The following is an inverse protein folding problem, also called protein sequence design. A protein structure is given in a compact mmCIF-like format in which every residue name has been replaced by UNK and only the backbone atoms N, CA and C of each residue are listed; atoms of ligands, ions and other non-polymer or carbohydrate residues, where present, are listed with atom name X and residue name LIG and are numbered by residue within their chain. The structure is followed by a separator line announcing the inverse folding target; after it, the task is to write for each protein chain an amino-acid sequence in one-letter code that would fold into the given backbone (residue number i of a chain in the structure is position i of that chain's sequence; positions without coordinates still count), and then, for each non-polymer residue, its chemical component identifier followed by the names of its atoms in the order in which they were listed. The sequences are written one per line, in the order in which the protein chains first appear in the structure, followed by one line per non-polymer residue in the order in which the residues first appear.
data_IF_163506252768
#
_entry.id   IF_163506252768
#
_cell.length_a   1.000
_cell.length_b   1.000
_cell.length_c   1.000
_cell.angle_alpha   90.00
_cell.angle_beta   90.00
_cell.angle_gamma   90.00
#
_symmetry.space_group_name_H-M   'P 1'
#
loop_
_entity.id
_entity.type
_entity.pdbx_description
1 polymer ?
#
# COMPACT_ATOMS: atom_id res chain seq x y z
N UNK A 1 -85.66 41.11 1.91
CA UNK A 1 -84.28 40.87 0.74
C UNK A 1 -83.34 40.09 1.30
N UNK A 2 -83.11 38.93 1.24
CA UNK A 2 -82.17 38.17 1.08
C UNK A 2 -80.41 37.61 0.91
N UNK A 3 -79.82 38.34 1.66
CA UNK A 3 -78.33 38.25 1.90
C UNK A 3 -77.81 36.91 2.00
N UNK A 4 -77.49 36.39 1.04
CA UNK A 4 -77.02 34.91 0.63
C UNK A 4 -75.00 35.26 1.17
N UNK A 5 -74.92 34.87 3.00
CA UNK A 5 -73.78 34.35 3.50
C UNK A 5 -73.20 33.39 2.84
N UNK A 6 -72.25 33.48 2.01
CA UNK A 6 -70.89 33.08 1.28
C UNK A 6 -69.95 32.36 2.54
N UNK A 7 -70.45 31.13 2.69
CA UNK A 7 -69.85 30.37 3.69
C UNK A 7 -68.47 29.88 3.03
N UNK A 8 -66.95 30.61 3.24
CA UNK A 8 -65.85 30.83 2.84
C UNK A 8 -65.50 29.26 3.37
N UNK A 9 -65.28 28.35 2.04
CA UNK A 9 -64.52 27.27 2.48
C UNK A 9 -63.01 27.38 2.71
N UNK A 10 -62.40 27.31 3.86
CA UNK A 10 -61.28 26.99 4.17
C UNK A 10 -60.52 25.95 4.49
N UNK A 11 -59.67 25.72 3.02
CA UNK A 11 -59.28 24.82 3.08
C UNK A 11 -58.31 24.45 3.91
N UNK A 12 -58.72 23.78 4.88
CA UNK A 12 -57.30 24.18 5.86
C UNK A 12 -56.49 22.90 5.30
N UNK A 13 -55.15 23.12 4.47
CA UNK A 13 -54.10 22.43 4.01
C UNK A 13 -53.81 22.01 5.25
N UNK A 14 -53.08 20.38 5.44
CA UNK A 14 -52.89 19.34 6.34
C UNK A 14 -51.40 19.54 6.36
N UNK A 15 -50.71 20.44 6.28
CA UNK A 15 -49.39 20.48 5.89
C UNK A 15 -48.84 20.41 7.11
N UNK A 16 -48.76 19.54 8.34
CA UNK A 16 -47.94 19.66 9.48
C UNK A 16 -47.28 17.75 9.33
N UNK A 17 -48.26 17.06 8.80
CA UNK A 17 -47.74 15.59 9.09
C UNK A 17 -46.83 15.27 7.68
N UNK A 18 -46.69 15.88 6.27
CA UNK A 18 -45.85 16.15 5.65
C UNK A 18 -44.33 16.80 5.65
N UNK A 19 -44.37 17.86 6.78
CA UNK A 19 -43.45 18.62 7.29
C UNK A 19 -42.62 17.62 8.15
N UNK A 20 -43.20 17.04 9.11
CA UNK A 20 -42.92 15.84 10.07
C UNK A 20 -42.32 14.79 9.83
N UNK A 21 -42.98 14.07 8.44
CA UNK A 21 -42.62 13.06 7.49
C UNK A 21 -40.86 13.43 7.12
N UNK A 22 -41.12 14.41 5.97
CA UNK A 22 -39.80 14.97 5.74
C UNK A 22 -38.78 14.85 6.68
N UNK A 23 -38.84 16.07 7.81
CA UNK A 23 -37.88 16.28 9.20
C UNK A 23 -37.32 14.88 9.91
N UNK A 24 -38.28 13.65 9.75
CA UNK A 24 -37.70 12.04 10.11
C UNK A 24 -36.80 11.50 9.07
N UNK A 25 -37.23 11.61 8.33
CA UNK A 25 -36.56 11.10 6.80
C UNK A 25 -35.36 12.05 6.60
N UNK A 26 -35.27 13.11 6.70
CA UNK A 26 -33.82 13.79 6.82
C UNK A 26 -32.94 13.73 7.85
N UNK A 27 -33.93 13.33 9.20
CA UNK A 27 -32.67 12.84 10.38
C UNK A 27 -32.60 11.74 10.22
N UNK A 28 -33.07 10.95 9.63
CA UNK A 28 -32.67 9.43 9.50
C UNK A 28 -31.55 9.10 8.25
N UNK A 29 -31.71 9.94 7.28
CA UNK A 29 -30.50 9.67 6.14
C UNK A 29 -29.39 10.38 6.91
N UNK A 30 -29.41 11.92 7.68
CA UNK A 30 -28.38 12.48 8.72
C UNK A 30 -27.45 11.37 9.27
N UNK A 31 -28.36 10.70 9.79
CA UNK A 31 -27.71 9.31 10.90
C UNK A 31 -26.99 8.77 10.31
N UNK A 32 -27.29 8.24 9.24
CA UNK A 32 -26.99 7.35 8.37
C UNK A 32 -25.62 7.00 7.62
N UNK A 33 -25.95 8.72 7.15
CA UNK A 33 -24.43 9.39 6.31
C UNK A 33 -23.14 9.24 7.86
N UNK A 34 -23.55 9.95 9.09
CA UNK A 34 -22.73 9.93 10.29
C UNK A 34 -21.58 8.87 10.67
N UNK A 35 -22.94 7.61 10.45
CA UNK A 35 -22.57 5.97 11.27
C UNK A 35 -21.52 6.15 9.91
N UNK A 36 -22.21 5.94 8.87
CA UNK A 36 -20.95 5.58 7.86
C UNK A 36 -19.89 6.52 7.69
N UNK A 37 -19.45 7.52 7.96
CA UNK A 37 -18.58 8.66 8.06
C UNK A 37 -17.45 8.26 9.13
N UNK A 38 -18.24 7.72 10.50
CA UNK A 38 -17.54 7.12 11.59
C UNK A 38 -16.91 5.19 11.13
N UNK A 39 -17.81 4.89 10.65
CA UNK A 39 -17.59 3.46 9.89
C UNK A 39 -15.80 3.89 9.55
N UNK A 40 -16.01 4.22 8.20
CA UNK A 40 -15.01 4.64 7.18
C UNK A 40 -13.72 5.13 8.27
N UNK A 41 -13.86 6.31 8.92
CA UNK A 41 -12.54 6.84 9.83
C UNK A 41 -11.97 5.78 10.56
N UNK A 42 -13.05 4.95 11.37
CA UNK A 42 -12.23 3.75 12.23
C UNK A 42 -11.55 2.80 11.39
N UNK A 43 -12.25 2.45 10.04
CA UNK A 43 -11.25 1.63 9.20
C UNK A 43 -9.76 1.94 8.44
N UNK A 44 -10.07 4.01 8.31
CA UNK A 44 -8.89 4.13 7.45
C UNK A 44 -7.77 4.31 9.06
N UNK A 45 -8.38 4.53 10.18
CA UNK A 45 -7.11 4.83 11.70
C UNK A 45 -6.37 3.17 11.53
N UNK A 46 -7.28 2.33 11.62
CA UNK A 46 -6.69 0.81 11.68
C UNK A 46 -5.74 0.27 10.31
N UNK A 47 -6.72 0.33 8.97
CA UNK A 47 -5.85 -0.03 8.04
C UNK A 47 -5.29 1.24 7.41
N UNK A 48 -3.89 0.66 6.74
CA UNK A 48 -3.32 1.66 5.50
C UNK A 48 -3.44 0.82 4.26
N UNK A 49 -3.60 1.99 3.30
CA UNK A 49 -3.62 1.14 1.75
C UNK A 49 -1.91 1.03 1.41
N UNK A 50 -1.64 -0.36 1.27
CA UNK A 50 0.28 -0.53 0.73
C UNK A 50 -0.28 -1.12 -0.38
N UNK A 51 1.38 -1.59 -0.97
CA UNK A 51 1.63 -2.20 -2.15
C UNK A 51 2.09 -3.57 -1.35
N UNK A 52 0.92 -4.55 -1.70
CA UNK A 52 2.24 -6.34 -1.22
C UNK A 52 3.14 -6.19 -3.13
N UNK A 53 4.38 -6.18 -2.33
CA UNK A 53 5.37 -6.95 -3.45
C UNK A 53 5.08 -8.54 -3.30
N UNK A 54 5.17 -8.97 -3.87
CA UNK A 54 5.87 -10.31 -4.70
C UNK A 54 6.60 -10.95 -5.50
N UNK A 55 7.90 -11.57 -5.42
CA UNK A 55 8.62 -12.03 -6.07
C UNK A 55 8.63 -13.80 -6.51
N UNK A 56 8.67 -13.90 -7.29
CA UNK A 56 8.66 -15.27 -7.81
C UNK A 56 7.48 -16.11 -6.75
N UNK A 57 6.07 -15.21 -6.84
CA UNK A 57 5.01 -15.42 -5.67
C UNK A 57 5.20 -15.58 -4.14
N UNK A 58 6.12 -15.27 -3.70
CA UNK A 58 6.42 -14.74 -2.37
C UNK A 58 6.13 -13.74 -2.16
N UNK A 59 5.53 -13.54 -1.21
CA UNK A 59 5.14 -11.98 -0.45
C UNK A 59 6.84 -11.60 0.40
N UNK A 60 7.01 -10.41 -0.48
CA UNK A 60 8.33 -9.66 0.15
C UNK A 60 8.31 -9.14 1.53
N UNK A 61 6.85 -8.10 1.09
CA UNK A 61 6.65 -7.13 2.28
C UNK A 61 5.05 -6.45 1.75
N UNK A 62 5.44 -5.22 2.87
CA UNK A 62 3.86 -4.05 2.46
C UNK A 62 4.53 -2.66 2.22
N UNK A 63 4.50 -2.29 1.24
CA UNK A 63 5.50 -0.85 0.83
C UNK A 63 4.29 0.17 0.83
N UNK A 64 4.81 1.43 1.14
CA UNK A 64 3.84 2.66 0.75
C UNK A 64 3.71 3.06 -0.26
N UNK A 65 4.40 2.86 -1.24
CA UNK A 65 5.10 3.06 -2.48
C UNK A 65 5.80 2.22 -3.38
N UNK A 66 5.44 1.48 -4.59
CA UNK A 66 6.36 0.64 -5.10
C UNK A 66 8.08 1.37 -5.48
N UNK A 67 8.13 2.49 -5.13
CA UNK A 67 9.62 3.37 -5.36
C UNK A 67 10.38 2.53 -4.19
N UNK A 68 9.81 2.72 -3.23
CA UNK A 68 10.08 2.20 -1.68
C UNK A 68 11.17 0.97 -1.58
N UNK A 69 10.17 0.05 -2.82
CA UNK A 69 11.16 -1.47 -2.82
C UNK A 69 12.54 -0.94 -3.88
N UNK A 70 12.33 -0.42 -4.63
CA UNK A 70 13.27 -0.16 -5.34
C UNK A 70 14.44 0.56 -4.67
N UNK A 71 14.24 1.53 -4.14
CA UNK A 71 15.45 2.75 -3.11
C UNK A 71 16.00 1.02 -2.28
N UNK A 72 15.27 0.49 -1.49
CA UNK A 72 15.85 -0.42 -0.68
C UNK A 72 16.46 -1.62 -1.07
N UNK A 73 16.13 -1.79 -2.47
CA UNK A 73 17.20 -2.61 -3.44
C UNK A 73 18.42 -2.09 -4.07
N UNK A 74 18.34 -1.00 -4.44
CA UNK A 74 19.25 -0.07 -4.39
C UNK A 74 20.66 0.01 -3.15
N UNK A 75 19.58 -0.01 -2.26
CA UNK A 75 20.61 0.12 -1.17
C UNK A 75 21.51 -1.23 -0.93
N UNK A 76 21.13 -1.95 -0.33
CA UNK A 76 21.30 -3.59 -1.30
C UNK A 76 22.57 -3.84 -1.93
N UNK A 77 22.36 -3.18 -2.94
CA UNK A 77 23.24 -3.43 -4.34
C UNK A 77 24.10 -2.79 -3.95
N UNK A 78 24.29 -1.81 -3.46
CA UNK A 78 25.07 -0.78 -3.56
C UNK A 78 25.97 -1.07 -2.13
N UNK A 79 25.53 -1.50 -1.39
CA UNK A 79 26.18 -2.47 -0.08
C UNK A 79 27.03 -3.06 -0.47
N UNK A 80 26.53 -4.24 -0.91
CA UNK A 80 27.43 -5.20 -1.52
C UNK A 80 28.84 -5.20 -2.97
N UNK A 81 28.24 -3.75 -3.32
CA UNK A 81 29.52 -3.22 -4.22
C UNK A 81 30.87 -2.63 -3.67
N UNK A 82 30.04 -2.28 -2.25
CA UNK A 82 30.74 -1.59 -1.83
C UNK A 82 32.14 -2.39 -0.79
N UNK A 83 32.09 -3.43 -0.75
CA UNK A 83 33.31 -4.30 -0.68
C UNK A 83 34.72 -4.33 -1.60
N UNK A 84 34.39 -4.41 -2.74
CA UNK A 84 35.63 -3.90 -3.78
C UNK A 84 35.64 -5.73 -4.58
N UNK A 85 34.95 -5.85 -4.10
CA UNK A 85 33.90 -7.18 -4.61
C UNK A 85 33.01 -7.09 -6.29
N UNK A 86 33.49 -7.49 -7.32
CA UNK A 86 32.88 -7.43 -8.61
C UNK A 86 31.23 -8.56 -8.34
N UNK A 87 30.09 -8.01 -8.06
CA UNK A 87 29.28 -8.34 -7.36
C UNK A 87 28.09 -7.70 -8.12
N UNK A 88 27.22 -8.88 -9.12
CA UNK A 88 25.85 -8.48 -9.61
C UNK A 88 24.89 -9.12 -9.05
N UNK A 89 24.00 -7.59 -8.08
CA UNK A 89 23.00 -8.34 -7.54
C UNK A 89 21.70 -7.87 -8.50
N UNK A 90 20.77 -9.09 -7.86
CA UNK A 90 19.75 -9.06 -9.01
C UNK A 90 18.50 -9.66 -8.31
N UNK A 91 17.07 -10.01 -9.05
CA UNK A 91 16.13 -10.65 -8.42
C UNK A 91 16.16 -11.76 -9.55
N UNK A 92 15.45 -12.94 -8.91
CA UNK A 92 15.15 -13.98 -9.94
C UNK A 92 14.14 -13.93 -10.88
N UNK A 93 12.98 -13.16 -10.27
CA UNK A 93 11.80 -12.12 -11.26
C UNK A 93 11.27 -10.77 -10.60
N UNK A 94 11.20 -10.16 -11.75
CA UNK A 94 10.10 -8.66 -11.86
C UNK A 94 9.28 -8.75 -10.64
N UNK A 95 9.45 -7.95 -9.53
CA UNK A 95 8.17 -7.87 -8.53
C UNK A 95 7.20 -7.46 -9.05
N UNK A 96 5.87 -7.75 -8.56
CA UNK A 96 4.35 -7.37 -8.76
C UNK A 96 3.82 -6.94 -7.54
N UNK A 97 3.43 -5.52 -7.78
CA UNK A 97 2.72 -4.75 -7.00
C UNK A 97 1.24 -4.94 -6.65
N UNK A 98 0.41 -5.76 -5.89
CA UNK A 98 -0.90 -5.51 -5.94
C UNK A 98 -1.51 -4.49 -4.36
N UNK A 99 -2.03 -4.00 -5.19
CA UNK A 99 -3.05 -2.84 -3.75
C UNK A 99 -3.54 -4.12 -2.92
N UNK A 100 -3.27 -3.42 -1.73
CA UNK A 100 -3.80 -4.35 -0.34
C UNK A 100 -3.51 -3.03 0.86
N UNK A 101 -4.48 -3.98 1.73
CA UNK A 101 -4.99 -2.75 3.26
C UNK A 101 -4.44 -3.94 4.34
N UNK A 102 -3.57 -3.23 4.75
CA UNK A 102 -3.01 -4.02 6.45
C UNK A 102 -3.05 -3.02 7.28
N UNK A 103 -2.77 -3.82 8.70
CA UNK A 103 -3.22 -2.99 9.59
C UNK A 103 -1.83 -2.49 10.10
N UNK A 104 -1.93 -1.29 10.49
CA UNK A 104 -0.92 -0.47 10.73
C UNK A 104 0.07 -1.22 11.94
N UNK A 105 -0.28 -1.77 12.88
CA UNK A 105 0.99 -2.63 13.96
C UNK A 105 1.57 -3.62 12.75
N UNK A 106 1.26 -3.80 12.33
CA UNK A 106 1.69 -5.38 10.68
C UNK A 106 3.10 -4.50 9.98
N UNK A 107 2.98 -2.93 9.64
CA UNK A 107 3.67 -2.28 8.79
C UNK A 107 4.29 -2.16 9.96
N UNK A 108 4.42 -1.89 11.34
CA UNK A 108 5.34 -1.17 12.49
C UNK A 108 6.19 -2.51 12.56
N UNK A 109 6.02 -4.05 12.69
CA UNK A 109 6.26 -5.08 12.90
C UNK A 109 7.48 -5.94 11.90
N UNK A 110 7.24 -5.26 10.44
CA UNK A 110 7.78 -6.10 9.23
C UNK A 110 9.46 -5.45 8.99
N UNK A 111 10.45 -5.82 8.79
CA UNK A 111 11.73 -5.58 8.47
C UNK A 111 12.26 -5.57 7.03
N UNK A 112 11.57 -4.47 6.31
CA UNK A 112 11.57 -4.35 4.72
C UNK A 112 13.07 -4.48 4.60
N UNK A 113 14.04 -4.15 4.73
CA UNK A 113 15.56 -3.99 4.34
C UNK A 113 16.10 -5.72 4.24
N UNK A 114 15.39 -6.62 5.86
CA UNK A 114 15.46 -8.12 5.54
C UNK A 114 15.12 -8.62 4.03
N UNK A 115 13.48 -8.26 4.41
CA UNK A 115 13.07 -9.09 3.38
C UNK A 115 13.03 -9.13 2.10
N UNK A 116 13.68 -8.21 1.71
CA UNK A 116 13.97 -7.47 0.08
C UNK A 116 15.48 -8.28 -0.20
N UNK A 117 16.06 -8.19 1.38
CA UNK A 117 17.77 -9.03 1.21
C UNK A 117 17.41 -10.48 0.72
N UNK A 118 16.61 -10.96 1.66
CA UNK A 118 16.44 -12.77 1.19
C UNK A 118 15.83 -12.68 0.24
N UNK A 119 15.38 -12.20 -0.86
CA UNK A 119 14.84 -12.31 -2.23
C UNK A 119 15.88 -11.58 -3.09
N UNK A 120 16.64 -11.19 -2.48
CA UNK A 120 17.77 -10.67 -3.44
C UNK A 120 19.23 -11.44 -3.88
N UNK A 121 19.34 -11.82 -4.60
CA UNK A 121 20.30 -12.95 -5.27
C UNK A 121 21.83 -11.96 -5.55
N UNK A 122 22.59 -12.63 -4.86
CA UNK A 122 23.95 -12.29 -5.91
C UNK A 122 24.95 -13.16 -6.10
N UNK A 123 25.43 -12.56 -7.57
CA UNK A 123 25.97 -13.36 -8.34
C UNK A 123 27.65 -12.91 -8.41
N UNK A 124 28.85 -13.51 -8.42
CA UNK A 124 30.07 -13.00 -7.90
C UNK A 124 31.17 -13.33 -9.03
N UNK A 125 31.82 -12.17 -9.67
CA UNK A 125 32.29 -12.42 -11.09
C UNK A 125 34.01 -12.91 -9.94
N UNK A 126 34.60 -14.08 -10.18
CA UNK A 126 36.10 -14.76 -9.76
C UNK A 126 36.82 -14.35 -11.62
N UNK A 127 37.61 -13.75 -10.67
CA UNK A 127 39.00 -14.00 -11.50
C UNK A 127 40.41 -14.90 -11.17
N UNK A 128 40.57 -15.45 -12.07
CA UNK A 128 41.99 -16.85 -11.86
C UNK A 128 43.07 -16.39 -12.82
N UNK A 129 44.03 -15.98 -12.34
CA UNK A 129 45.54 -15.89 -12.61
C UNK A 129 45.87 -16.97 -13.11
N UNK A 130 45.84 -17.39 -14.06
CA UNK A 130 46.48 -18.61 -14.96
C UNK A 130 48.22 -18.87 -15.38
N UNK A 131 48.82 -19.18 -14.77
CA UNK A 131 50.19 -19.72 -15.17
C UNK A 131 50.44 -20.91 -15.59
N UNK A 132 51.10 -20.74 -16.91
CA UNK A 132 51.95 -22.11 -17.29
C UNK A 132 50.17 -23.27 -17.76
N UNK A 133 49.16 -23.03 -17.87
CA UNK A 133 48.14 -23.95 -17.51
C UNK A 133 47.10 -24.36 -16.17
N UNK A 134 47.99 -23.71 -14.81
CA UNK A 134 47.40 -24.28 -13.29
C UNK A 134 46.84 -22.56 -13.33
N UNK A 135 46.22 -22.78 -12.28
CA UNK A 135 44.97 -21.65 -11.53
C UNK A 135 45.93 -21.80 -10.32
N UNK A 136 46.86 -20.39 -10.20
CA UNK A 136 48.00 -20.10 -9.07
C UNK A 136 46.60 -19.45 -8.07
N UNK A 137 46.03 -18.60 -8.77
CA UNK A 137 45.43 -17.66 -7.37
C UNK A 137 43.66 -17.14 -7.99
N UNK A 138 43.08 -17.08 -7.15
CA UNK A 138 41.99 -16.47 -7.25
C UNK A 138 41.33 -15.54 -6.85
N UNK A 139 40.76 -14.63 -7.19
CA UNK A 139 39.80 -13.28 -6.49
C UNK A 139 38.81 -12.74 -7.29
N UNK A 140 38.27 -11.98 -6.53
CA UNK A 140 36.66 -11.53 -6.27
C UNK A 140 36.89 -10.09 -7.27
N UNK A 141 37.85 -9.42 -7.72
CA UNK A 141 38.23 -8.29 -8.24
C UNK A 141 38.72 -8.52 -9.04
N UNK A 142 38.53 -7.79 -10.44
CA UNK A 142 39.72 -7.30 -11.21
C UNK A 142 41.04 -6.66 -10.87
N UNK A 143 40.69 -5.74 -9.94
CA UNK A 143 42.04 -5.06 -9.82
C UNK A 143 42.65 -5.46 -8.52
N UNK A 144 42.70 -7.08 -8.00
CA UNK A 144 43.13 -7.87 -7.52
C UNK A 144 44.17 -8.66 -8.10
N UNK A 145 43.61 -8.86 -9.17
CA UNK A 145 44.22 -9.82 -9.97
C UNK A 145 45.32 -9.57 -11.25
#
# INVERSE_FOLDING_TARGET
MWGKKNKGVFFKVKGSGVLRTLRFIFFTVLLFVLTLSAVMVTILNIYTPTYRAKVNDKIVGYFKTEAEFDEIFDVISNEKKADGVDVKVYLEADPTFELSYVRKNKLEEQNLYTEVRDVAKSEYTIYNVVVKDKTEMTFTSKESA
#
